data_IF_238419039401
#
_entry.id   IF_238419039401
#
_cell.length_a   1.000
_cell.length_b   1.000
_cell.length_c   1.000
_cell.angle_alpha   90.00
_cell.angle_beta   90.00
_cell.angle_gamma   90.00
#
_symmetry.space_group_name_H-M   'P 1'
#
loop_
_entity.id
_entity.type
_entity.pdbx_description
1 polymer ?
#
# COMPACT_ATOMS: atom_id res chain seq x y z
N UNK A 1 -43.81 -7.16 47.04
CA UNK A 1 -43.92 -7.03 45.45
C UNK A 1 -42.23 -6.04 44.90
N UNK A 2 -41.19 -6.70 44.52
CA UNK A 2 -39.69 -6.09 44.49
C UNK A 2 -39.44 -6.02 43.08
N UNK A 3 -39.93 -4.74 42.22
CA UNK A 3 -39.92 -4.29 41.06
C UNK A 3 -38.03 -4.71 40.58
N UNK A 4 -37.41 -5.93 40.24
CA UNK A 4 -36.37 -6.03 39.86
C UNK A 4 -35.78 -4.89 38.54
N UNK A 5 -35.41 -3.98 38.60
CA UNK A 5 -34.40 -2.85 37.60
C UNK A 5 -33.44 -3.63 37.08
N UNK A 6 -33.80 -4.57 35.59
CA UNK A 6 -33.09 -5.29 34.83
C UNK A 6 -32.12 -3.76 33.62
N UNK A 7 -30.98 -3.45 34.33
CA UNK A 7 -30.11 -2.47 33.94
C UNK A 7 -29.50 -3.05 32.75
N UNK A 8 -30.15 -2.82 31.17
CA UNK A 8 -29.80 -3.27 30.13
C UNK A 8 -28.33 -2.35 29.68
N UNK A 9 -27.01 -3.03 29.42
CA UNK A 9 -25.70 -2.86 29.26
C UNK A 9 -25.73 -2.56 27.57
N UNK A 10 -25.21 -1.46 26.89
CA UNK A 10 -24.80 -1.41 25.57
C UNK A 10 -23.56 -1.14 25.58
N UNK A 11 -23.28 -2.12 25.70
CA UNK A 11 -21.72 -2.08 25.16
C UNK A 11 -22.38 -1.36 23.30
N UNK A 12 -21.54 -0.08 23.70
CA UNK A 12 -21.49 0.35 22.22
C UNK A 12 -19.92 -0.22 21.87
N UNK A 13 -20.18 -0.94 21.29
CA UNK A 13 -18.79 -1.76 20.01
C UNK A 13 -18.48 -0.69 19.73
N UNK A 14 -17.40 -0.09 19.66
CA UNK A 14 -17.03 0.99 18.57
C UNK A 14 -16.12 0.07 17.45
N UNK A 15 -16.60 0.50 16.30
CA UNK A 15 -16.17 -0.62 15.34
C UNK A 15 -14.80 0.11 14.35
N UNK A 16 -13.54 0.15 14.91
CA UNK A 16 -12.56 0.84 14.08
C UNK A 16 -12.14 0.29 12.95
N UNK A 17 -12.51 1.04 11.96
CA UNK A 17 -12.48 0.82 10.44
C UNK A 17 -10.98 0.59 10.44
N UNK A 18 -10.32 -0.34 9.87
CA UNK A 18 -8.68 -0.69 9.65
C UNK A 18 -8.75 0.01 8.53
N UNK A 19 -7.57 0.04 8.00
CA UNK A 19 -7.15 0.34 6.15
C UNK A 19 -5.57 -0.53 6.49
N UNK A 20 -5.64 -1.31 5.18
CA UNK A 20 -4.45 -2.55 5.32
C UNK A 20 -3.66 -2.37 4.05
N UNK A 21 -2.53 -0.83 4.26
CA UNK A 21 -1.68 -0.50 3.55
C UNK A 21 -0.65 0.25 3.90
N UNK A 22 0.45 0.32 3.43
CA UNK A 22 1.58 1.11 4.02
C UNK A 22 1.39 2.71 3.67
N UNK A 23 1.49 3.52 4.80
CA UNK A 23 1.20 4.89 4.49
C UNK A 23 2.26 5.28 3.50
N UNK A 24 2.07 6.44 3.15
CA UNK A 24 2.59 6.84 2.02
C UNK A 24 4.03 7.38 2.50
N UNK A 25 5.37 7.04 1.70
CA UNK A 25 6.46 7.54 2.39
C UNK A 25 6.48 8.71 2.59
N UNK A 26 7.28 8.86 3.94
CA UNK A 26 7.34 10.29 4.53
C UNK A 26 8.19 11.14 4.13
N UNK A 27 9.51 10.72 3.25
CA UNK A 27 9.96 11.56 2.50
C UNK A 27 9.87 11.91 1.43
N UNK A 28 10.19 13.20 0.98
CA UNK A 28 9.95 13.94 0.05
C UNK A 28 10.46 12.65 -1.78
N UNK A 29 9.24 12.96 -2.48
CA UNK A 29 9.62 11.89 -3.74
C UNK A 29 9.85 12.91 -5.31
N UNK A 30 9.86 12.57 -6.03
CA UNK A 30 10.16 13.25 -7.53
C UNK A 30 9.44 12.11 -8.36
N UNK A 31 8.30 12.89 -8.64
CA UNK A 31 7.53 12.75 -9.73
C UNK A 31 7.86 13.05 -11.23
N UNK A 32 7.60 12.13 -12.35
CA UNK A 32 7.24 12.66 -13.77
C UNK A 32 6.72 13.11 -14.01
N UNK A 33 6.12 14.39 -14.41
CA UNK A 33 5.31 14.65 -15.08
C UNK A 33 4.80 14.19 -17.06
N UNK A 34 4.11 14.39 -17.19
CA UNK A 34 3.46 13.98 -19.11
C UNK A 34 4.59 14.49 -19.89
N UNK A 35 4.76 15.61 -19.68
CA UNK A 35 5.89 16.49 -20.37
C UNK A 35 7.17 16.16 -20.45
N UNK A 36 7.59 14.81 -19.17
CA UNK A 36 9.19 14.58 -19.64
C UNK A 36 10.01 15.58 -18.46
N UNK A 37 8.96 16.31 -17.41
CA UNK A 37 9.60 17.27 -16.54
C UNK A 37 9.63 16.46 -15.20
N UNK A 38 10.25 16.89 -14.21
CA UNK A 38 9.98 16.16 -13.13
C UNK A 38 9.43 17.26 -11.79
N UNK A 39 8.78 17.29 -11.08
CA UNK A 39 8.43 17.68 -9.95
C UNK A 39 9.01 16.74 -8.34
N UNK A 40 9.26 18.02 -7.24
CA UNK A 40 9.66 17.06 -6.23
C UNK A 40 8.05 17.80 -5.31
N UNK A 41 7.45 16.60 -4.97
CA UNK A 41 6.36 16.81 -3.73
C UNK A 41 6.62 15.67 -2.78
N UNK A 42 5.77 15.77 -1.48
CA UNK A 42 5.15 14.73 -0.74
C UNK A 42 3.92 14.68 -0.72
N UNK A 43 3.80 13.06 -0.39
CA UNK A 43 2.73 12.29 -0.28
C UNK A 43 1.93 11.86 1.34
N UNK A 44 1.11 12.14 0.89
CA UNK A 44 0.35 12.36 2.47
C UNK A 44 -1.12 11.20 2.53
N UNK A 45 -1.10 9.91 3.65
CA UNK A 45 -2.42 9.10 2.99
C UNK A 45 -1.94 7.76 3.12
N UNK A 46 -2.68 7.01 2.88
CA UNK A 46 -2.63 6.06 2.71
C UNK A 46 -3.58 5.43 0.86
N UNK A 47 -3.85 3.89 0.71
CA UNK A 47 -4.69 3.81 -0.50
C UNK A 47 -6.03 4.13 -0.50
N UNK A 48 -6.76 4.27 0.65
CA UNK A 48 -7.71 4.82 0.93
C UNK A 48 -7.70 6.15 0.15
N UNK A 49 -7.06 7.11 1.28
CA UNK A 49 -7.35 8.42 1.19
C UNK A 49 -5.96 9.26 0.70
N UNK A 50 -5.04 9.78 0.35
CA UNK A 50 -3.61 10.44 -0.08
C UNK A 50 -4.13 11.86 -0.70
N UNK A 51 -3.30 12.58 -0.23
CA UNK A 51 -3.26 13.94 -0.89
C UNK A 51 -1.58 14.68 -1.02
N UNK A 52 -1.48 14.88 -1.97
CA UNK A 52 0.31 15.69 -2.37
C UNK A 52 0.43 17.02 -1.88
N UNK A 53 1.32 17.58 -1.33
CA UNK A 53 1.57 18.84 -0.79
C UNK A 53 3.45 19.21 -1.94
N UNK A 54 3.37 20.65 -1.64
CA UNK A 54 4.60 20.88 -2.50
C UNK A 54 5.76 20.43 -1.36
N UNK A 55 7.24 21.21 -0.89
CA UNK A 55 8.10 20.74 0.30
C UNK A 55 7.73 21.74 1.17
N UNK A 56 7.50 23.17 0.63
CA UNK A 56 6.55 23.94 1.99
C UNK A 56 5.07 23.97 2.02
N UNK A 57 4.69 22.73 1.35
CA UNK A 57 3.21 22.41 2.19
C UNK A 57 2.08 23.11 1.79
N UNK A 58 2.18 23.53 0.20
CA UNK A 58 0.95 24.00 -0.69
C UNK A 58 0.48 22.65 -0.76
N UNK A 59 -1.27 22.60 -0.95
CA UNK A 59 -2.36 21.46 -1.20
C UNK A 59 -1.99 21.31 -3.09
N UNK A 60 -2.04 20.50 -3.37
CA UNK A 60 -1.70 20.39 -4.56
C UNK A 60 -3.28 18.92 -5.17
N UNK A 61 -3.69 19.67 -6.25
CA UNK A 61 -4.82 18.81 -6.83
C UNK A 61 -4.30 18.39 -8.71
N UNK A 62 -3.98 17.16 -9.07
CA UNK A 62 -3.57 16.54 -9.83
C UNK A 62 -5.14 16.22 -10.80
N UNK A 63 -4.36 16.97 -12.20
CA UNK A 63 -5.96 17.07 -13.50
C UNK A 63 -5.81 15.62 -13.84
N UNK A 64 -6.52 15.45 -14.92
CA UNK A 64 -6.99 14.28 -14.99
C UNK A 64 -5.75 13.69 -16.64
N UNK A 65 -5.04 14.70 -16.56
CA UNK A 65 -3.40 14.72 -17.61
C UNK A 65 -2.33 14.09 -16.89
N UNK A 66 -2.50 14.16 -15.54
CA UNK A 66 -1.45 13.35 -14.81
C UNK A 66 -0.50 15.15 -14.36
N UNK A 67 -1.20 16.50 -14.81
CA UNK A 67 -0.59 17.46 -14.03
C UNK A 67 -1.34 17.85 -12.74
N UNK A 68 0.08 19.09 -12.01
CA UNK A 68 -0.51 19.16 -10.60
C UNK A 68 -0.34 20.57 -10.82
N UNK A 69 -1.06 21.27 -10.20
CA UNK A 69 -1.48 22.76 -10.00
C UNK A 69 -1.75 22.76 -8.48
N UNK A 70 -1.90 24.01 -7.50
CA UNK A 70 -2.15 24.30 -6.35
C UNK A 70 -3.44 24.70 -6.50
N UNK A 71 -4.25 24.08 -4.96
CA UNK A 71 -5.43 24.08 -4.79
C UNK A 71 -5.26 25.63 -4.40
N UNK A 72 -7.43 25.61 -4.25
CA UNK A 72 -7.11 26.94 -3.98
C UNK A 72 -8.70 26.95 -3.12
N UNK A 73 -9.33 27.27 -2.50
CA UNK A 73 -10.82 27.46 -1.83
C UNK A 73 -12.03 27.96 -3.01
N UNK A 74 -12.91 27.97 -3.18
CA UNK A 74 -14.36 28.28 -3.74
C UNK A 74 -14.61 29.11 -2.83
N UNK A 75 -15.50 30.50 -3.43
CA UNK A 75 -16.37 31.29 -2.11
C UNK A 75 -18.02 29.97 -1.46
N UNK A 76 -17.98 28.68 -1.97
CA UNK A 76 -18.78 27.74 -1.28
C UNK A 76 -17.78 26.97 -0.27
N UNK A 77 -16.35 27.04 0.20
CA UNK A 77 -15.46 26.25 0.55
C UNK A 77 -15.47 25.03 -0.05
N UNK A 78 -15.45 24.92 -1.12
CA UNK A 78 -14.77 23.75 -1.63
C UNK A 78 -13.16 24.10 -2.06
N UNK A 79 -12.53 22.53 -2.32
CA UNK A 79 -11.58 22.42 -3.10
C UNK A 79 -11.57 22.91 -4.65
N UNK A 80 -10.52 23.38 -5.35
CA UNK A 80 -10.80 23.66 -6.79
C UNK A 80 -8.89 24.00 -7.26
N UNK A 81 -9.08 24.00 -8.41
CA UNK A 81 -7.57 23.74 -8.81
C UNK A 81 -7.69 24.74 -9.59
N UNK A 82 -6.30 25.48 -9.07
CA UNK A 82 -6.28 26.98 -9.34
C UNK A 82 -5.56 27.06 -10.68
N UNK A 83 -5.57 28.42 -11.62
CA UNK A 83 -5.03 28.52 -13.13
C UNK A 83 -3.05 28.05 -12.80
N UNK A 84 -2.29 28.15 -11.75
CA UNK A 84 -0.70 28.02 -11.65
C UNK A 84 -0.23 26.24 -11.47
N UNK A 85 0.30 25.77 -12.56
CA UNK A 85 0.56 24.27 -12.66
C UNK A 85 1.99 24.49 -11.60
N UNK A 86 2.21 23.38 -10.73
CA UNK A 86 3.35 23.56 -9.58
C UNK A 86 4.39 23.39 -10.26
N UNK A 87 5.12 24.26 -9.85
CA UNK A 87 6.71 24.37 -9.51
C UNK A 87 7.44 24.13 -8.64
N UNK A 88 8.63 23.11 -8.94
CA UNK A 88 10.32 23.76 -7.74
C UNK A 88 9.98 24.96 -7.17
N UNK A 89 10.32 25.29 -5.88
CA UNK A 89 10.25 26.25 -5.31
C UNK A 89 11.44 27.53 -5.86
N UNK A 90 12.24 26.75 -6.45
CA UNK A 90 13.22 27.57 -7.11
C UNK A 90 12.83 28.09 -8.62
N UNK A 91 11.89 27.72 -9.14
CA UNK A 91 11.52 27.88 -10.53
C UNK A 91 10.31 28.45 -10.25
N UNK A 92 9.95 29.01 -9.25
CA UNK A 92 8.20 29.89 -9.40
C UNK A 92 8.31 31.10 -10.09
N UNK A 93 7.84 31.86 -10.60
CA UNK A 93 7.60 33.05 -10.73
C UNK A 93 6.88 34.28 -9.88
N UNK A 94 7.81 35.20 -9.98
CA UNK A 94 6.87 36.70 -8.92
C UNK A 94 5.26 36.77 -8.78
N UNK A 95 4.64 36.12 -9.24
CA UNK A 95 3.47 35.98 -10.00
C UNK A 95 2.97 34.94 -8.94
N UNK A 96 3.52 33.87 -9.17
CA UNK A 96 3.08 32.64 -8.46
C UNK A 96 3.39 32.82 -7.41
N UNK A 97 4.27 33.47 -6.62
CA UNK A 97 4.61 33.66 -5.50
C UNK A 97 3.68 34.49 -4.81
N UNK A 98 3.45 35.65 -5.61
CA UNK A 98 2.36 36.28 -4.64
C UNK A 98 1.06 35.56 -4.71
N UNK A 99 0.58 35.14 -5.53
CA UNK A 99 -0.56 33.70 -5.81
C UNK A 99 -0.73 33.20 -4.14
N UNK A 100 0.70 32.25 -3.74
CA UNK A 100 0.74 31.42 -2.84
C UNK A 100 0.89 32.13 -1.12
N UNK A 101 1.24 33.40 -1.49
CA UNK A 101 1.16 34.52 -0.33
C UNK A 101 0.20 34.65 0.37
N UNK A 102 -1.59 34.70 -0.46
CA UNK A 102 -2.68 34.86 -0.62
C UNK A 102 -3.45 33.13 -0.07
N UNK A 103 -3.14 32.70 0.05
CA UNK A 103 -3.44 30.68 0.63
C UNK A 103 -3.12 30.60 1.74
N UNK A 104 -4.34 30.33 2.40
CA UNK A 104 -4.65 29.64 3.96
C UNK A 104 -4.27 28.22 3.22
N UNK A 105 -3.05 27.68 3.90
CA UNK A 105 -2.56 26.16 3.71
C UNK A 105 -3.70 25.50 4.60
N UNK A 106 -3.78 26.00 6.03
CA UNK A 106 -4.62 25.20 7.05
C UNK A 106 -5.91 25.19 6.78
N UNK A 107 -6.77 26.46 6.19
CA UNK A 107 -8.09 26.15 5.76
C UNK A 107 -8.05 25.12 4.52
N UNK A 108 -7.29 24.55 3.78
CA UNK A 108 -7.16 24.38 2.06
C UNK A 108 -6.64 22.42 3.04
N UNK A 109 -5.68 22.44 3.96
CA UNK A 109 -5.85 20.99 4.42
C UNK A 109 -7.01 20.39 5.46
N UNK A 110 -7.37 21.38 6.12
CA UNK A 110 -8.95 20.62 6.85
C UNK A 110 -10.09 20.63 5.76
N UNK A 111 -10.32 21.06 4.61
CA UNK A 111 -11.75 21.27 3.75
C UNK A 111 -10.53 19.54 2.78
N UNK A 112 -9.71 19.48 2.86
CA UNK A 112 -9.09 17.86 2.24
C UNK A 112 -9.42 16.83 3.46
N UNK A 113 -9.09 17.62 4.36
CA UNK A 113 -9.61 15.83 5.41
C UNK A 113 -11.35 16.30 5.36
N UNK A 114 -11.58 17.23 5.69
CA UNK A 114 -13.17 16.90 5.26
C UNK A 114 -13.63 16.37 4.02
N UNK A 115 -13.52 16.22 3.35
CA UNK A 115 -13.50 15.86 1.82
C UNK A 115 -13.39 13.75 1.96
N UNK A 116 -12.09 13.60 2.40
CA UNK A 116 -11.64 12.65 2.90
C UNK A 116 -12.57 11.80 3.41
N UNK A 117 -12.73 12.31 5.01
CA UNK A 117 -13.73 11.73 6.21
C UNK A 117 -14.75 11.42 5.52
N UNK A 118 -15.48 12.21 4.70
CA UNK A 118 -16.45 12.29 4.12
C UNK A 118 -16.86 11.10 2.95
N UNK A 119 -15.87 10.99 2.01
CA UNK A 119 -15.54 9.74 1.53
C UNK A 119 -15.16 8.42 2.24
N UNK A 120 -14.53 8.29 3.21
CA UNK A 120 -14.31 6.89 4.22
C UNK A 120 -15.58 6.21 5.13
N UNK A 121 -16.45 7.25 5.39
CA UNK A 121 -18.21 7.13 5.53
C UNK A 121 -18.70 6.51 5.14
N UNK A 122 -18.73 7.47 3.34
CA UNK A 122 -19.62 5.97 2.34
C UNK A 122 -18.71 5.27 1.87
N UNK A 123 -17.81 4.54 2.26
CA UNK A 123 -16.96 3.03 1.99
C UNK A 123 -17.63 1.88 2.56
N UNK A 124 -17.80 1.37 1.90
CA UNK A 124 -18.23 -0.32 3.13
C UNK A 124 -17.73 -0.65 4.07
N UNK A 125 -17.76 -0.69 5.36
CA UNK A 125 -17.31 -1.06 6.31
C UNK A 125 -16.43 -2.48 6.26
N UNK A 126 -14.96 -2.08 5.83
CA UNK A 126 -14.07 -3.01 5.60
C UNK A 126 -14.07 -3.83 6.99
N UNK A 127 -14.42 -5.34 6.37
CA UNK A 127 -14.46 -6.61 7.84
C UNK A 127 -13.64 -5.92 8.59
N UNK A 128 -13.87 -6.28 9.76
CA UNK A 128 -13.49 -6.25 11.04
C UNK A 128 -12.30 -7.17 11.04
N UNK A 129 -10.76 -6.84 11.36
CA UNK A 129 -9.90 -8.09 11.59
C UNK A 129 -10.55 -9.38 11.93
N UNK A 130 -9.99 -9.89 9.85
CA UNK A 130 -10.32 -11.46 10.14
C UNK A 130 -9.50 -12.33 11.28
N UNK A 131 -9.81 -13.10 11.73
CA UNK A 131 -9.20 -14.17 12.49
C UNK A 131 -7.63 -14.54 11.22
N UNK A 132 -6.31 -14.02 11.90
CA UNK A 132 -5.44 -14.66 10.97
C UNK A 132 -5.74 -16.19 10.54
N UNK A 133 -5.87 -16.33 9.03
CA UNK A 133 -6.32 -17.35 8.63
C UNK A 133 -4.71 -18.21 8.23
N UNK A 134 -4.13 -17.27 7.89
CA UNK A 134 -2.34 -17.69 7.79
C UNK A 134 -1.62 -18.42 9.49
N UNK A 135 -1.34 -19.72 9.73
CA UNK A 135 -0.66 -20.02 10.60
C UNK A 135 0.32 -18.88 10.82
N UNK A 136 0.63 -19.12 12.34
CA UNK A 136 1.71 -18.07 12.96
C UNK A 136 2.92 -18.81 13.55
N UNK A 137 3.19 -20.04 13.79
CA UNK A 137 3.75 -20.68 14.27
C UNK A 137 4.34 -22.06 13.29
N UNK A 138 5.70 -22.22 13.27
CA UNK A 138 6.24 -23.44 12.71
C UNK A 138 7.25 -23.02 11.51
N UNK A 139 7.03 -23.87 10.50
CA UNK A 139 7.42 -23.26 9.48
C UNK A 139 6.45 -23.59 8.38
N UNK A 140 6.31 -22.27 7.86
CA UNK A 140 5.37 -22.16 7.05
C UNK A 140 5.54 -21.67 5.53
N UNK A 141 4.64 -22.03 4.52
CA UNK A 141 4.67 -21.55 3.20
C UNK A 141 3.96 -20.49 2.66
N UNK A 142 4.61 -19.35 2.01
CA UNK A 142 4.42 -18.48 1.16
C UNK A 142 4.56 -18.41 0.28
N UNK A 143 3.67 -18.14 -0.72
CA UNK A 143 3.25 -18.07 -2.02
C UNK A 143 4.10 -16.31 -2.41
N UNK A 144 4.72 -16.51 -3.43
CA UNK A 144 5.13 -14.95 -3.99
C UNK A 144 5.32 -15.43 -5.61
N UNK A 145 4.46 -14.33 -6.27
CA UNK A 145 4.32 -14.24 -7.65
C UNK A 145 4.97 -12.96 -7.80
N UNK A 146 5.60 -12.83 -9.26
CA UNK A 146 6.53 -12.11 -10.21
C UNK A 146 5.45 -11.48 -10.84
N UNK A 147 5.02 -10.43 -10.88
CA UNK A 147 4.40 -9.78 -12.30
C UNK A 147 5.17 -9.09 -13.13
N UNK A 148 4.96 -9.07 -14.68
CA UNK A 148 5.62 -7.89 -15.57
C UNK A 148 4.07 -7.49 -16.51
N UNK A 149 3.91 -6.33 -16.25
CA UNK A 149 2.62 -5.65 -17.25
C UNK A 149 3.00 -5.50 -18.64
N UNK A 150 1.92 -5.27 -19.58
CA UNK A 150 2.09 -5.87 -20.99
C UNK A 150 3.16 -4.24 -21.59
N UNK A 151 3.29 -3.12 -20.61
CA UNK A 151 4.20 -2.41 -21.39
C UNK A 151 4.79 -1.94 -19.52
N UNK A 152 5.44 -2.46 -19.03
CA UNK A 152 6.38 -2.48 -17.90
C UNK A 152 6.95 -3.73 -17.57
N UNK A 153 8.04 -3.92 -17.50
CA UNK A 153 8.56 -4.97 -17.05
C UNK A 153 9.93 -5.12 -15.67
N UNK A 154 10.31 -6.13 -14.90
CA UNK A 154 11.26 -5.76 -14.07
C UNK A 154 12.46 -5.02 -14.97
N UNK A 155 13.49 -4.38 -13.71
CA UNK A 155 14.35 -3.88 -14.14
C UNK A 155 15.63 -4.47 -13.91
N UNK A 156 15.48 -5.13 -12.60
CA UNK A 156 16.74 -6.00 -11.73
C UNK A 156 16.53 -7.23 -13.09
N UNK A 157 17.96 -7.53 -12.92
CA UNK A 157 18.08 -8.59 -13.39
C UNK A 157 17.98 -9.90 -12.73
N UNK A 158 17.22 -11.19 -13.26
CA UNK A 158 17.19 -12.56 -12.35
C UNK A 158 16.27 -12.09 -11.62
N UNK A 159 15.05 -11.42 -11.94
CA UNK A 159 13.90 -11.17 -10.88
C UNK A 159 13.56 -11.84 -9.81
N UNK A 160 13.52 -13.52 -10.35
CA UNK A 160 13.22 -14.43 -9.24
C UNK A 160 14.39 -14.76 -7.98
N UNK A 161 15.18 -14.98 -8.61
CA UNK A 161 16.97 -15.02 -7.97
C UNK A 161 16.78 -14.19 -7.02
N UNK A 162 16.43 -12.52 -7.51
CA UNK A 162 17.01 -11.76 -6.64
C UNK A 162 15.71 -11.77 -5.37
N UNK A 163 14.25 -11.70 -5.85
CA UNK A 163 13.63 -11.80 -4.45
C UNK A 163 13.57 -12.93 -4.05
N UNK A 164 14.14 -13.72 -4.47
CA UNK A 164 14.16 -15.10 -3.88
C UNK A 164 15.41 -14.68 -2.12
N UNK A 165 16.52 -14.67 -2.76
CA UNK A 165 17.62 -13.70 -1.90
C UNK A 165 16.93 -13.29 -0.86
N UNK A 166 16.05 -12.08 -1.32
CA UNK A 166 15.64 -11.05 -0.67
C UNK A 166 14.68 -11.81 0.64
N UNK A 167 13.61 -12.36 -0.12
CA UNK A 167 13.04 -12.91 0.95
C UNK A 167 13.01 -14.34 2.00
N UNK A 168 14.44 -14.53 1.35
CA UNK A 168 14.51 -16.49 2.24
C UNK A 168 16.22 -16.30 2.82
N UNK A 169 17.04 -15.71 2.19
CA UNK A 169 18.36 -15.88 1.98
C UNK A 169 19.00 -15.58 3.77
N UNK A 170 19.26 -16.58 4.32
CA UNK A 170 20.18 -15.67 5.94
C UNK A 170 21.08 -14.77 5.70
N UNK A 171 20.94 -13.56 6.42
CA UNK A 171 21.85 -13.01 7.31
C UNK A 171 22.08 -11.80 5.78
N UNK A 172 20.91 -11.89 4.78
CA UNK A 172 21.24 -11.25 3.42
C UNK A 172 21.29 -9.87 3.17
N UNK A 173 22.34 -9.14 2.58
CA UNK A 173 22.67 -8.03 2.55
C UNK A 173 23.20 -6.90 1.13
N UNK A 174 23.17 -8.04 0.20
CA UNK A 174 23.23 -7.11 -1.16
C UNK A 174 22.29 -6.08 -1.77
N UNK A 175 21.37 -5.30 -0.64
CA UNK A 175 20.96 -4.00 -1.07
C UNK A 175 21.48 -3.41 0.19
N UNK A 176 21.90 -3.32 1.26
CA UNK A 176 22.53 -2.51 2.43
C UNK A 176 21.65 -2.74 3.14
N UNK A 177 20.92 -3.84 3.23
CA UNK A 177 19.60 -4.08 4.56
C UNK A 177 20.25 -5.40 5.27
N UNK A 178 19.69 -5.83 6.62
CA UNK A 178 20.25 -6.43 7.74
C UNK A 178 19.72 -7.63 7.76
N UNK A 179 19.41 -8.66 6.92
CA UNK A 179 18.68 -9.31 6.80
C UNK A 179 17.93 -9.67 5.72
N UNK A 180 17.01 -10.93 5.42
CA UNK A 180 15.62 -11.23 4.69
C UNK A 180 14.46 -10.56 5.37
N UNK A 181 13.78 -10.66 4.45
CA UNK A 181 12.18 -11.33 5.33
C UNK A 181 12.05 -12.36 6.24
N UNK A 182 12.29 -13.28 5.61
CA UNK A 182 12.37 -14.73 6.91
C UNK A 182 13.20 -14.20 7.94
N UNK A 183 14.48 -13.70 7.54
CA UNK A 183 15.19 -13.74 9.50
C UNK A 183 14.38 -12.54 10.19
N UNK A 184 13.77 -11.21 9.33
CA UNK A 184 13.04 -10.68 10.28
C UNK A 184 12.22 -11.09 10.82
N UNK A 185 11.43 -12.02 9.94
CA UNK A 185 9.99 -12.76 11.06
C UNK A 185 10.40 -13.85 12.07
N UNK A 186 11.63 -14.31 11.70
CA UNK A 186 12.16 -15.57 12.89
C UNK A 186 12.66 -14.52 14.36
N UNK A 187 13.39 -13.41 13.96
CA UNK A 187 14.17 -12.60 15.08
C UNK A 187 12.61 -11.83 15.78
N UNK A 188 11.71 -11.50 15.40
CA UNK A 188 10.57 -10.99 15.94
C UNK A 188 10.07 -11.85 16.58
N UNK A 189 9.66 -13.01 15.71
CA UNK A 189 8.78 -13.98 16.67
C UNK A 189 9.98 -15.07 17.84
N UNK A 190 10.77 -14.51 17.97
CA UNK A 190 11.85 -15.63 18.95
C UNK A 190 12.16 -16.99 18.00
N UNK A 191 12.04 -17.28 16.80
CA UNK A 191 12.42 -18.16 15.87
C UNK A 191 11.17 -19.10 16.14
N UNK A 192 9.26 -18.82 16.60
CA UNK A 192 8.67 -19.19 16.64
C UNK A 192 7.87 -19.50 15.38
N UNK A 193 7.94 -18.76 14.05
CA UNK A 193 7.67 -17.95 12.86
C UNK A 193 8.73 -18.05 12.11
N UNK A 194 8.53 -19.48 11.61
CA UNK A 194 9.45 -19.87 10.59
C UNK A 194 9.68 -19.85 8.73
N UNK A 195 8.82 -18.63 7.83
CA UNK A 195 8.40 -18.58 6.68
C UNK A 195 9.42 -18.66 6.08
N UNK A 196 9.21 -19.79 4.53
CA UNK A 196 9.30 -19.88 3.53
C UNK A 196 8.75 -19.51 2.51
N UNK A 197 9.19 -18.74 1.37
CA UNK A 197 8.67 -18.03 0.48
C UNK A 197 8.95 -18.89 -1.01
N UNK A 198 7.92 -19.34 -1.61
CA UNK A 198 8.31 -19.81 -2.81
C UNK A 198 8.12 -18.61 -4.08
N UNK A 199 8.71 -18.53 -4.44
CA UNK A 199 8.59 -17.59 -5.58
C UNK A 199 8.45 -18.20 -7.12
N UNK A 200 7.53 -17.41 -7.62
CA UNK A 200 7.27 -17.97 -8.76
C UNK A 200 6.82 -16.35 -10.22
N UNK A 201 7.92 -16.93 -11.19
CA UNK A 201 7.52 -15.80 -12.32
C UNK A 201 9.13 -15.90 -12.79
N UNK A 202 9.05 -14.67 -13.18
CA UNK A 202 7.92 -13.40 -13.58
C UNK A 202 7.29 -14.05 -14.61
N UNK A 203 5.49 -13.63 -14.44
CA UNK A 203 4.91 -13.92 -15.27
C UNK A 203 4.63 -12.67 -16.03
N UNK A 204 3.85 -12.39 -17.72
CA UNK A 204 3.54 -11.03 -18.10
C UNK A 204 1.81 -11.47 -18.29
N UNK A 205 1.50 -9.98 -17.57
CA UNK A 205 0.02 -9.60 -17.50
C UNK A 205 -0.07 -8.87 -19.09
N UNK A 206 -1.34 -9.53 -19.73
CA UNK A 206 -2.42 -8.68 -20.70
C UNK A 206 -2.60 -7.51 -20.91
N UNK A 207 -2.32 -6.61 -19.87
CA UNK A 207 -2.77 -5.29 -19.52
C UNK A 207 -2.02 -4.18 -19.26
N UNK A 208 -2.04 -3.43 -19.35
CA UNK A 208 -0.53 -2.44 -18.96
C UNK A 208 -0.70 -2.00 -17.40
N UNK A 209 0.01 -1.38 -16.71
CA UNK A 209 -0.11 -1.48 -15.45
C UNK A 209 -0.90 -0.26 -15.18
N UNK A 210 -1.40 0.74 -15.92
CA UNK A 210 -2.38 2.02 -15.40
C UNK A 210 -3.93 0.98 -15.93
N UNK A 211 -4.33 -0.01 -16.02
CA UNK A 211 -5.34 -1.10 -16.11
C UNK A 211 -5.61 -1.37 -14.70
N UNK A 212 -4.63 -1.73 -14.31
CA UNK A 212 -4.95 -2.39 -12.88
C UNK A 212 -4.57 -1.39 -11.63
N UNK A 213 -3.78 -0.55 -11.68
CA UNK A 213 -3.55 0.37 -10.35
C UNK A 213 -4.10 1.87 -11.00
N UNK A 214 -4.30 2.28 -12.02
CA UNK A 214 -4.72 3.64 -12.55
C UNK A 214 -5.95 4.06 -11.51
N UNK A 215 -6.04 5.00 -11.09
CA UNK A 215 -6.74 5.53 -10.58
C UNK A 215 -8.19 5.82 -10.68
N UNK A 216 -9.10 5.56 -10.18
CA UNK A 216 -10.86 5.80 -10.50
C UNK A 216 -10.93 7.06 -9.82
N UNK A 217 -12.48 7.65 -9.94
CA UNK A 217 -13.12 8.71 -9.84
C UNK A 217 -12.42 9.33 -8.29
N UNK A 218 -13.10 8.07 -7.70
CA UNK A 218 -12.62 8.33 -5.83
C UNK A 218 -11.24 8.34 -5.59
N UNK A 219 -9.85 8.29 -6.50
CA UNK A 219 -8.61 8.06 -6.27
C UNK A 219 -8.35 6.57 -5.18
N UNK A 220 -8.97 5.27 -5.65
CA UNK A 220 -8.37 3.90 -5.52
C UNK A 220 -7.92 3.33 -6.91
N UNK A 221 -7.16 2.58 -6.33
CA UNK A 221 -7.06 1.66 -7.83
C UNK A 221 -8.10 0.96 -8.34
N UNK A 222 -7.95 0.75 -9.76
CA UNK A 222 -9.44 0.29 -10.11
C UNK A 222 -9.57 -1.38 -10.34
N UNK A 223 -8.42 -1.83 -10.29
CA UNK A 223 -8.55 -3.74 -10.63
C UNK A 223 -7.20 -4.35 -10.21
N UNK A 224 -6.56 -3.80 -9.31
CA UNK A 224 -5.60 -4.70 -8.37
C UNK A 224 -5.67 -6.05 -8.14
N UNK A 225 -6.91 -6.71 -8.20
CA UNK A 225 -7.45 -8.28 -7.85
C UNK A 225 -7.06 -9.04 -9.54
N UNK A 226 -7.66 -8.35 -9.98
CA UNK A 226 -7.41 -8.56 -11.39
C UNK A 226 -6.12 -8.55 -12.11
N UNK A 227 -5.06 -8.28 -11.38
CA UNK A 227 -3.44 -8.42 -11.56
C UNK A 227 -3.47 -9.50 -11.34
N UNK A 228 -4.12 -9.94 -9.67
CA UNK A 228 -3.58 -11.13 -8.95
C UNK A 228 -4.10 -12.28 -9.58
N UNK A 229 -5.71 -12.19 -9.73
CA UNK A 229 -6.13 -13.45 -11.07
C UNK A 229 -5.36 -13.80 -11.85
N UNK A 230 -5.21 -12.64 -12.81
CA UNK A 230 -4.51 -13.40 -13.77
C UNK A 230 -3.24 -13.82 -13.52
N UNK A 231 -2.24 -13.35 -12.64
CA UNK A 231 -1.11 -13.99 -12.46
C UNK A 231 -1.24 -15.68 -11.92
N UNK A 232 -2.32 -15.65 -11.07
CA UNK A 232 -2.15 -16.97 -10.53
C UNK A 232 -2.74 -17.91 -12.07
N UNK A 233 -3.42 -17.35 -12.49
CA UNK A 233 -4.36 -18.43 -13.68
C UNK A 233 -3.12 -18.65 -14.46
N UNK A 234 -2.19 -17.56 -14.97
CA UNK A 234 -1.14 -17.95 -15.84
C UNK A 234 0.04 -18.96 -15.40
N UNK A 235 -0.14 -19.49 -13.87
CA UNK A 235 0.51 -20.60 -13.11
C UNK A 235 0.22 -21.39 -12.88
N UNK A 236 -0.89 -22.04 -13.18
CA UNK A 236 -1.55 -22.63 -12.58
C UNK A 236 -2.05 -24.00 -13.10
N UNK A 237 -0.90 -24.23 -14.16
CA UNK A 237 0.11 -25.68 -14.45
C UNK A 237 0.63 -25.82 -14.07
N UNK A 238 2.09 -24.56 -12.92
CA UNK A 238 3.36 -24.89 -12.22
C UNK A 238 3.12 -25.24 -10.69
N UNK A 239 2.13 -24.19 -10.20
CA UNK A 239 1.68 -24.46 -9.08
C UNK A 239 0.94 -25.55 -8.63
N UNK A 240 1.01 -26.11 -7.88
CA UNK A 240 0.04 -26.76 -6.64
C UNK A 240 -0.59 -25.73 -5.42
N UNK A 241 -1.78 -25.03 -6.23
CA UNK A 241 -2.30 -24.28 -4.71
C UNK A 241 -2.76 -24.95 -3.32
N UNK A 242 -2.75 -25.99 -3.45
CA UNK A 242 -3.48 -26.94 -2.23
C UNK A 242 -1.98 -26.86 -1.01
N UNK A 243 -1.28 -26.46 -1.76
CA UNK A 243 0.19 -26.61 -0.51
C UNK A 243 -0.03 -25.70 0.02
N UNK A 244 -0.73 -24.26 0.15
CA UNK A 244 -0.77 -22.91 0.39
C UNK A 244 -2.20 -22.78 1.25
N UNK A 245 -2.92 -23.84 1.53
CA UNK A 245 -3.83 -23.58 2.32
C UNK A 245 -3.55 -24.64 3.64
N UNK A 246 -2.80 -23.85 4.49
CA UNK A 246 -2.09 -24.29 5.78
C UNK A 246 -2.92 -24.87 7.02
N UNK A 247 -4.01 -23.92 7.06
CA UNK A 247 -4.66 -24.12 8.01
C UNK A 247 -5.96 -25.33 7.66
N UNK A 248 -6.09 -25.64 6.23
CA UNK A 248 -7.19 -26.61 5.76
C UNK A 248 -8.58 -26.03 6.00
N UNK A 249 -8.91 -24.69 5.61
CA UNK A 249 -10.14 -24.02 5.60
C UNK A 249 -10.85 -23.76 4.22
N UNK A 250 -10.02 -24.10 2.79
CA UNK A 250 -10.78 -24.67 1.84
C UNK A 250 -9.78 -22.91 0.86
N UNK A 251 -9.09 -22.07 1.67
CA UNK A 251 -8.73 -21.20 0.97
C UNK A 251 -7.56 -20.76 0.80
N UNK A 252 -6.84 -20.31 -0.07
CA UNK A 252 -5.44 -20.06 -0.51
C UNK A 252 -4.90 -19.00 1.29
N UNK A 253 -4.31 -19.38 1.93
CA UNK A 253 -3.68 -18.30 2.78
C UNK A 253 -3.27 -17.06 2.61
N UNK A 254 -3.28 -16.74 1.44
CA UNK A 254 -2.28 -15.94 1.28
C UNK A 254 -1.18 -15.99 -0.34
N UNK A 255 -1.83 -15.22 -1.51
CA UNK A 255 -0.82 -14.96 -2.11
C UNK A 255 -0.34 -13.17 -2.41
N UNK A 256 1.07 -13.54 -2.66
CA UNK A 256 1.85 -11.88 -2.62
C UNK A 256 2.56 -11.85 -3.99
N UNK A 257 2.04 -10.49 -4.46
CA UNK A 257 2.59 -10.15 -5.41
C UNK A 257 3.36 -9.27 -5.58
N UNK A 258 4.45 -9.55 -6.03
CA UNK A 258 5.50 -8.39 -6.61
C UNK A 258 5.25 -7.99 -8.11
N UNK A 259 4.88 -6.82 -8.04
CA UNK A 259 4.84 -5.85 -9.66
C UNK A 259 6.19 -5.23 -10.07
N UNK A 260 6.36 -5.13 -11.63
CA UNK A 260 7.52 -4.89 -12.11
C UNK A 260 7.04 -2.96 -11.61
N UNK A 261 7.80 -2.08 -11.28
CA UNK A 261 8.19 -0.82 -11.20
C UNK A 261 8.06 -0.05 -9.99
N UNK A 262 7.37 0.79 -9.82
CA UNK A 262 7.37 1.78 -8.80
C UNK A 262 5.92 1.63 -8.54
N UNK A 263 5.65 1.84 -7.17
CA UNK A 263 4.08 1.93 -6.28
C UNK A 263 3.59 3.26 -6.32
N UNK A 264 2.64 2.92 -6.41
CA UNK A 264 1.72 4.92 -5.72
C UNK A 264 2.22 5.66 -4.59
N UNK A 265 2.58 4.59 -3.35
CA UNK A 265 3.12 4.97 -2.23
C UNK A 265 4.50 5.64 -2.02
N UNK A 266 5.36 5.05 -3.23
CA UNK A 266 6.92 5.55 -3.42
C UNK A 266 7.10 6.47 -4.66
N UNK A 267 5.88 6.96 -4.92
CA UNK A 267 5.96 8.11 -6.25
C UNK A 267 5.74 7.17 -7.81
N UNK A 268 5.47 6.12 -8.16
CA UNK A 268 5.18 6.04 -9.03
C UNK A 268 3.83 6.45 -9.68
N UNK A 269 3.38 7.19 -9.01
CA UNK A 269 2.00 8.35 -9.38
C UNK A 269 0.97 7.46 -9.52
N UNK A 270 -0.50 7.86 -10.03
CA UNK A 270 -1.78 7.68 -10.28
C UNK A 270 -2.20 6.67 -11.28
N UNK A 271 -0.91 6.23 -11.65
CA UNK A 271 -1.31 4.73 -12.94
C UNK A 271 -0.39 3.81 -12.76
N UNK A 272 0.15 4.29 -11.35
CA UNK A 272 0.58 2.43 -10.31
C UNK A 272 -0.15 2.29 -9.28
N UNK A 273 -0.18 0.93 -9.09
CA UNK A 273 -0.78 0.14 -7.92
C UNK A 273 -0.38 0.89 -6.35
N UNK A 274 -1.24 1.22 -5.61
CA UNK A 274 -0.83 1.21 -4.17
C UNK A 274 -0.31 -0.22 -3.90
N UNK A 275 0.82 -0.22 -3.01
CA UNK A 275 1.09 -1.63 -2.13
C UNK A 275 -0.31 -1.78 -1.17
N UNK A 276 -0.83 -2.94 -1.07
CA UNK A 276 -1.89 -3.38 0.55
C UNK A 276 -1.87 -5.10 0.38
N UNK A 277 -2.91 -4.88 1.09
CA UNK A 277 -3.22 -6.31 1.81
C UNK A 277 -4.92 -6.26 1.53
N UNK A 278 -5.50 -7.40 0.68
CA UNK A 278 -7.39 -6.94 0.68
C UNK A 278 -7.38 -8.41 0.07
N UNK A 279 -8.81 -8.48 -0.20
CA UNK A 279 -9.54 -9.86 -0.64
C UNK A 279 -10.28 -9.85 -1.92
N UNK A 280 -10.03 -10.67 -2.81
CA UNK A 280 -10.43 -10.96 -4.13
C UNK A 280 -11.97 -10.98 -4.09
N UNK A 281 -12.46 -10.98 -3.19
CA UNK A 281 -14.49 -11.53 -3.44
C UNK A 281 -14.92 -9.71 -3.05
N UNK A 282 -13.96 -9.05 -1.99
CA UNK A 282 -14.73 -7.81 -1.52
C UNK A 282 -14.22 -6.22 -2.80
N UNK A 283 -13.18 -7.04 -3.40
CA UNK A 283 -12.56 -5.74 -4.55
C UNK A 283 -13.51 -5.86 -5.69
N UNK A 284 -13.40 -7.35 -6.13
CA UNK A 284 -13.57 -7.99 -7.69
C UNK A 284 -14.96 -8.57 -7.73
N UNK A 285 -15.83 -8.58 -6.60
CA UNK A 285 -17.33 -9.38 -6.36
C UNK A 285 -16.88 -10.86 -7.21
N UNK A 286 -15.51 -11.66 -7.28
CA UNK A 286 -15.66 -12.83 -7.97
C UNK A 286 -15.29 -13.66 -7.07
N UNK A 287 -15.52 -14.76 -7.34
CA UNK A 287 -14.89 -16.19 -6.86
C UNK A 287 -14.13 -16.91 -7.43
N UNK A 288 -12.88 -17.39 -7.30
CA UNK A 288 -11.93 -17.57 -7.85
C UNK A 288 -11.31 -19.33 -7.49
N UNK A 289 -11.18 -20.31 -8.14
CA UNK A 289 -11.37 -21.47 -7.63
C UNK A 289 -9.84 -21.99 -8.35
N UNK A 290 -8.90 -22.59 -7.58
CA UNK A 290 -7.38 -22.78 -8.01
C UNK A 290 -7.50 -24.49 -7.68
N UNK A 291 -6.97 -25.26 -8.27
CA UNK A 291 -6.72 -26.60 -7.58
C UNK A 291 -7.71 -27.24 -6.74
N UNK A 292 -9.15 -26.67 -6.38
CA UNK A 292 -10.61 -27.05 -5.94
C UNK A 292 -10.27 -26.38 -4.39
N UNK A 293 -9.46 -25.32 -4.49
CA UNK A 293 -9.10 -24.22 -2.94
C UNK A 293 -9.81 -22.90 -3.82
N UNK A 294 -9.95 -21.93 -2.68
CA UNK A 294 -10.33 -20.51 -3.28
C UNK A 294 -9.61 -19.68 -2.98
N UNK A 295 -9.33 -19.03 -4.23
CA UNK A 295 -7.90 -17.87 -4.26
C UNK A 295 -9.22 -16.72 -3.79
N UNK A 296 -8.73 -15.89 -2.41
CA UNK A 296 -9.19 -14.96 -1.98
C UNK A 296 -8.24 -14.06 -1.24
N UNK A 297 -7.17 -14.40 -0.17
CA UNK A 297 -6.74 -13.34 0.05
C UNK A 297 -5.19 -13.30 -0.42
N UNK A 298 -4.83 -11.44 -0.50
CA UNK A 298 -3.90 -11.30 -1.08
C UNK A 298 -3.38 -10.18 -0.88
N UNK A 299 -1.31 -10.29 -0.98
CA UNK A 299 -1.12 -8.31 -0.82
C UNK A 299 -0.03 -8.33 -2.13
N UNK A 300 -0.14 -7.05 -1.91
CA UNK A 300 1.15 -6.91 -3.38
C UNK A 300 1.87 -6.06 -2.34
N UNK A 301 3.06 -5.63 -3.44
CA UNK A 301 4.41 -4.52 -3.34
C UNK A 301 5.04 -4.44 -4.53
N UNK A 302 5.66 -3.09 -4.79
CA UNK A 302 6.63 -2.76 -5.74
C UNK A 302 7.85 -3.34 -6.10
N UNK A 303 8.51 -3.55 -7.20
CA UNK A 303 10.49 -3.76 -7.58
C UNK A 303 10.95 -2.63 -6.96
N UNK A 304 10.71 -1.47 -7.44
CA UNK A 304 11.54 -0.21 -7.00
C UNK A 304 11.21 0.71 -6.28
N UNK A 305 11.93 1.11 -5.20
CA UNK A 305 12.25 2.11 -4.56
C UNK A 305 13.16 3.26 -4.85
N UNK A 306 13.26 4.22 -4.07
CA UNK A 306 13.76 5.70 -4.62
C UNK A 306 15.30 5.48 -5.24
N UNK A 307 15.82 5.93 -6.57
CA UNK A 307 16.46 6.41 -7.13
C UNK A 307 16.60 5.14 -8.04
N UNK A 308 15.39 4.33 -8.47
CA UNK A 308 15.62 2.71 -9.25
C UNK A 308 16.36 1.97 -8.47
N UNK A 309 16.53 1.80 -7.20
CA UNK A 309 16.52 0.42 -6.25
C UNK A 309 16.00 -0.37 -6.27
N UNK A 310 16.20 -1.67 -5.98
CA UNK A 310 15.61 -3.05 -5.85
C UNK A 310 14.99 -2.09 -4.12
N UNK A 311 13.40 -2.57 -3.75
CA UNK A 311 12.82 -2.96 -2.98
C UNK A 311 13.24 -3.57 -1.78
N UNK A 312 13.50 -3.11 -0.60
CA UNK A 312 13.44 -3.55 0.75
C UNK A 312 12.73 -4.34 1.46
N UNK A 313 12.64 -5.16 2.21
CA UNK A 313 12.14 -6.03 2.90
C UNK A 313 10.51 -5.13 3.76
N UNK A 314 10.97 -3.71 3.61
CA UNK A 314 10.20 -3.20 4.70
C UNK A 314 8.40 -3.46 4.18
N UNK A 315 8.19 -2.74 3.19
CA UNK A 315 6.63 -2.88 2.17
C UNK A 315 6.43 -4.38 2.69
N UNK A 316 6.88 -4.79 1.96
CA UNK A 316 6.82 -6.78 2.01
C UNK A 316 6.14 -7.06 3.46
N UNK A 317 6.99 -6.86 4.68
CA UNK A 317 6.84 -7.61 5.86
C UNK A 317 5.97 -6.93 6.62
N UNK A 318 5.08 -5.48 6.21
CA UNK A 318 4.13 -4.82 6.66
C UNK A 318 2.89 -5.26 6.11
N UNK A 319 2.84 -5.46 4.65
CA UNK A 319 1.86 -6.31 4.31
C UNK A 319 1.43 -7.25 4.33
N UNK A 320 2.78 -8.33 4.50
CA UNK A 320 2.53 -9.83 4.81
C UNK A 320 2.07 -9.71 6.70
N UNK A 321 1.70 -8.75 7.25
CA UNK A 321 2.20 -8.62 8.86
C UNK A 321 0.43 -8.32 9.07
N UNK A 322 0.02 -7.95 7.91
CA UNK A 322 -1.87 -7.80 8.00
C UNK A 322 -2.86 -9.19 7.36
N UNK A 323 -1.61 -10.48 6.77
CA UNK A 323 -2.12 -11.25 7.05
C UNK A 323 -2.06 -12.44 8.20
N UNK A 324 -0.88 -11.77 9.27
CA UNK A 324 -0.38 -12.37 9.97
C UNK A 324 -1.53 -11.61 11.04
N UNK A 325 -2.58 -10.76 10.43
CA UNK A 325 -3.60 -10.40 11.67
C UNK A 325 -3.27 -9.19 12.48
N UNK A 326 -2.26 -8.40 12.14
CA UNK A 326 -1.71 -7.02 12.78
C UNK A 326 -2.28 -6.02 11.82
N UNK A 327 -3.46 -5.03 12.69
CA UNK A 327 -3.65 -3.91 11.89
C UNK A 327 -3.09 -2.64 11.72
N UNK A 328 -2.99 -1.97 10.50
CA UNK A 328 -1.92 -0.71 10.85
C UNK A 328 -2.17 0.19 12.28
N UNK A 329 -1.05 0.81 12.55
CA UNK A 329 -0.72 1.51 13.40
C UNK A 329 -0.84 2.95 13.60
N UNK A 330 -0.71 3.41 12.00
CA UNK A 330 -0.71 4.83 12.00
C UNK A 330 -1.95 5.40 11.57
N UNK A 331 -2.15 6.63 12.01
CA UNK A 331 -3.72 7.10 12.32
C UNK A 331 -4.19 7.04 10.36
N UNK A 332 -5.43 6.34 10.55
CA UNK A 332 -5.78 5.97 9.16
C UNK A 332 -7.21 7.02 9.15
N UNK A 333 -7.64 7.80 10.25
CA UNK A 333 -7.98 8.98 9.82
C UNK A 333 -7.53 10.34 10.64
N UNK A 334 -7.72 11.25 10.32
CA UNK A 334 -7.34 12.74 10.53
C UNK A 334 -7.18 13.52 11.61
N UNK A 335 -7.74 12.58 12.85
CA UNK A 335 -7.34 13.16 13.69
C UNK A 335 -6.35 13.06 14.93
N UNK A 336 -5.42 13.88 15.61
CA UNK A 336 -4.38 13.63 15.97
C UNK A 336 -4.70 12.92 16.94
N UNK A 337 -3.74 11.90 16.48
CA UNK A 337 -3.41 10.84 17.29
C UNK A 337 -2.14 10.55 17.60
N UNK A 338 -1.18 10.26 18.40
CA UNK A 338 0.54 9.89 18.72
C UNK A 338 0.15 8.48 18.31
N UNK A 339 0.77 8.47 17.19
CA UNK A 339 1.36 7.23 16.50
C UNK A 339 2.83 6.82 16.68
N UNK A 340 3.40 5.38 16.74
CA UNK A 340 4.30 5.01 16.74
C UNK A 340 5.42 5.50 15.93
N UNK A 341 5.19 5.64 14.82
CA UNK A 341 5.30 6.80 13.85
C UNK A 341 7.18 5.29 13.06
N UNK A 342 8.42 5.89 12.54
CA UNK A 342 9.09 5.04 12.39
C UNK A 342 9.66 3.50 13.69
N UNK A 343 9.10 3.99 14.55
CA UNK A 343 9.09 2.59 16.10
C UNK A 343 8.42 1.64 15.57
N UNK A 344 8.08 1.24 14.38
CA UNK A 344 6.78 0.09 14.35
C UNK A 344 6.91 -0.01 12.91
N UNK A 345 6.75 -1.35 12.80
CA UNK A 345 6.73 -1.88 11.49
C UNK A 345 5.09 -1.42 10.87
N UNK A 346 4.15 -1.36 11.64
CA UNK A 346 2.67 -0.99 11.12
C UNK A 346 2.46 0.46 11.30
N UNK A 347 3.60 0.80 11.18
CA UNK A 347 3.62 2.28 10.71
C UNK A 347 4.62 2.76 10.05
N UNK A 348 5.35 3.53 9.68
CA UNK A 348 6.42 4.53 8.87
C UNK A 348 7.89 3.31 9.43
N UNK A 349 7.87 2.76 10.27
CA UNK A 349 8.71 1.93 10.78
C UNK A 349 9.02 1.19 9.08
N UNK A 350 7.93 0.78 8.53
CA UNK A 350 8.27 -0.46 7.03
C UNK A 350 9.50 0.60 6.37
N UNK A 351 9.81 1.95 6.50
CA UNK A 351 10.28 2.63 5.59
C UNK A 351 11.68 3.17 5.83
N UNK A 352 12.33 2.46 7.12
CA UNK A 352 13.52 2.22 7.61
C UNK A 352 14.75 2.15 6.68
N UNK A 353 15.75 2.73 6.85
CA UNK A 353 16.79 2.86 6.04
C UNK A 353 16.16 2.58 4.18
N UNK A 354 15.18 3.22 3.76
CA UNK A 354 14.34 3.16 2.55
C UNK A 354 13.89 1.58 2.66
N UNK A 355 13.22 1.25 3.38
CA UNK A 355 13.04 0.14 3.33
C UNK A 355 13.27 -1.10 3.72
N UNK A 356 14.66 -0.95 4.02
CA UNK A 356 15.71 -2.42 3.63
C UNK A 356 15.77 -2.94 5.18
N UNK A 357 15.42 -1.95 5.98
CA UNK A 357 15.79 -2.26 7.79
C UNK A 357 14.87 -1.91 8.15
N UNK A 358 13.33 -2.34 8.05
CA UNK A 358 12.27 -2.43 8.73
C UNK A 358 12.33 -2.36 10.38
N UNK A 359 11.56 -1.30 11.26
CA UNK A 359 11.74 -1.66 12.89
C UNK A 359 11.01 -2.88 12.79
N UNK A 360 11.15 -3.46 14.67
CA UNK A 360 10.45 -4.35 14.89
C UNK A 360 8.97 -3.43 15.11
N UNK A 361 8.13 -4.93 15.46
CA UNK A 361 6.88 -4.42 16.05
C UNK A 361 6.66 -3.90 17.46
N UNK A 362 6.00 -3.10 18.03
CA UNK A 362 6.23 -2.63 18.88
C UNK A 362 4.88 -3.11 20.29
#
# INVERSE_FOLDING_TARGET
MKKSFLTLLFAVVIFLDYSYAVPAKPTPMTVSLPDGTTLTVRLFGDESSHYYTTLDHYLLIQDQNGYFYYAESTQENKLQQSPYRVKDISKRTPEENKFLATIDKKQLLSLQQQQDSKKLQKMPSRRVVQKATYPTTGTQKGLVILVEYSNNKFTINNPQEAFNKLLNEKDYSENGGTGSARDFFMASSNDQFKPEFDVYGPVKLSRPMSYYGGNDISGNDKAPEEMVIEACQLLDDEIDFTEYDRDNDGQIDNVYVFYAGYGEATGGGANTVWPHSWDIYDGAGKTVMLDGIQLNHYACSNELDTGNNMTGIGTFCHEFSHVLGLPDLYATTYTYSFTPGSWSLMDSGSYNNDSRTPYSFT
#
